data_IF_359564658517
#
_entry.id   IF_359564658517
#
_cell.length_a   1.000
_cell.length_b   1.000
_cell.length_c   1.000
_cell.angle_alpha   90.00
_cell.angle_beta   90.00
_cell.angle_gamma   90.00
#
_symmetry.space_group_name_H-M   'P 1'
#
loop_
_entity.id
_entity.type
_entity.pdbx_description
1 polymer ?
#
# COMPACT_ATOMS: atom_id res chain seq x y z
N UNK A 1 -59.74 10.95 19.76
CA UNK A 1 -59.15 10.12 19.98
C UNK A 1 -59.68 8.81 18.69
N UNK A 2 -59.83 8.91 17.67
CA UNK A 2 -60.55 7.83 17.14
C UNK A 2 -58.74 6.69 16.47
N UNK A 3 -59.05 6.13 17.49
CA UNK A 3 -58.33 4.73 16.96
C UNK A 3 -58.08 3.63 15.79
N UNK A 4 -57.56 4.28 14.63
CA UNK A 4 -57.49 3.80 13.35
C UNK A 4 -56.40 2.47 13.69
N UNK A 5 -56.93 1.49 14.55
CA UNK A 5 -56.87 0.16 14.55
C UNK A 5 -56.52 -0.59 12.88
N UNK A 6 -55.93 -0.63 12.56
CA UNK A 6 -55.75 -1.78 11.62
C UNK A 6 -55.68 -3.26 12.15
N UNK A 7 -56.67 -4.37 11.67
CA UNK A 7 -56.92 -5.54 11.92
C UNK A 7 -57.23 -5.92 10.93
N UNK A 8 -57.96 -5.33 9.62
CA UNK A 8 -58.21 -5.39 8.42
C UNK A 8 -57.83 -6.16 7.52
N UNK A 9 -56.68 -6.08 7.10
CA UNK A 9 -55.91 -7.13 6.22
C UNK A 9 -54.58 -7.36 6.25
N UNK A 10 -54.13 -8.31 7.12
CA UNK A 10 -52.66 -8.94 7.50
C UNK A 10 -52.49 -9.55 6.43
N UNK A 11 -53.24 -9.48 5.39
CA UNK A 11 -53.21 -10.41 3.74
C UNK A 11 -52.79 -9.57 2.09
N UNK A 12 -52.99 -8.30 2.97
CA UNK A 12 -52.90 -7.22 1.57
C UNK A 12 -52.01 -7.11 0.71
N UNK A 13 -51.75 -7.41 -0.33
CA UNK A 13 -50.83 -7.23 -1.54
C UNK A 13 -50.99 -6.44 -2.23
N UNK A 14 -50.25 -5.34 -2.13
CA UNK A 14 -50.27 -4.59 -3.51
C UNK A 14 -49.49 -4.73 -4.47
N UNK A 15 -49.74 -4.97 -6.05
CA UNK A 15 -48.90 -5.28 -7.29
C UNK A 15 -49.14 -4.20 -8.53
N UNK A 16 -47.83 -3.54 -8.71
CA UNK A 16 -47.97 -2.23 -9.66
C UNK A 16 -48.81 -2.78 -11.13
N UNK A 17 -49.84 -2.26 -11.21
CA UNK A 17 -50.28 -2.44 -12.80
C UNK A 17 -49.46 -2.40 -13.75
N UNK A 18 -49.03 -3.38 -14.46
CA UNK A 18 -48.00 -3.57 -15.76
C UNK A 18 -48.86 -3.20 -17.02
N UNK A 19 -48.47 -2.99 -17.79
CA UNK A 19 -48.66 -3.19 -18.84
C UNK A 19 -47.41 -3.52 -20.17
N UNK A 20 -48.25 -4.60 -21.24
CA UNK A 20 -47.15 -5.26 -21.78
C UNK A 20 -47.17 -4.87 -23.32
N UNK A 21 -46.19 -4.64 -23.47
CA UNK A 21 -45.98 -3.88 -25.22
C UNK A 21 -45.65 -4.79 -25.77
N UNK A 22 -46.05 -5.17 -26.76
CA UNK A 22 -45.73 -6.49 -27.83
C UNK A 22 -45.49 -6.26 -28.88
N UNK A 23 -44.09 -5.41 -29.07
CA UNK A 23 -42.98 -4.84 -29.97
C UNK A 23 -41.68 -6.18 -29.89
N UNK A 24 -41.05 -6.29 -31.11
CA UNK A 24 -40.46 -7.74 -31.61
C UNK A 24 -38.77 -6.31 -31.16
N UNK A 25 -38.49 -5.32 -31.47
CA UNK A 25 -37.86 -4.34 -31.63
C UNK A 25 -37.40 -3.78 -29.87
N UNK A 26 -38.30 -3.52 -29.15
CA UNK A 26 -38.36 -3.14 -27.23
C UNK A 26 -37.64 -4.08 -26.86
N UNK A 27 -37.95 -5.55 -27.22
CA UNK A 27 -37.61 -6.92 -26.64
C UNK A 27 -36.29 -7.23 -26.34
N UNK A 28 -36.14 -7.13 -28.12
CA UNK A 28 -34.77 -7.22 -28.17
C UNK A 28 -33.86 -6.05 -27.66
N UNK A 29 -33.82 -5.25 -27.99
CA UNK A 29 -33.22 -4.09 -26.94
C UNK A 29 -33.01 -4.82 -25.87
N UNK A 30 -34.52 -4.46 -24.75
CA UNK A 30 -34.23 -4.92 -23.73
C UNK A 30 -33.35 -5.94 -23.50
N UNK A 31 -33.90 -7.04 -24.11
CA UNK A 31 -32.58 -8.56 -23.53
C UNK A 31 -31.10 -7.98 -24.33
N UNK A 32 -31.04 -7.15 -24.73
CA UNK A 32 -29.97 -7.28 -25.40
C UNK A 32 -29.28 -6.57 -24.05
N UNK A 33 -29.03 -5.27 -23.99
CA UNK A 33 -29.10 -4.24 -22.54
C UNK A 33 -28.98 -5.79 -21.05
N UNK A 34 -29.78 -6.47 -21.47
CA UNK A 34 -29.76 -7.60 -19.51
C UNK A 34 -28.65 -8.46 -19.86
N UNK A 35 -28.29 -9.20 -21.25
CA UNK A 35 -27.45 -9.69 -21.31
C UNK A 35 -25.96 -8.83 -21.45
N UNK A 36 -25.75 -7.77 -21.95
CA UNK A 36 -24.55 -6.88 -21.76
C UNK A 36 -24.17 -6.76 -20.01
N UNK A 37 -24.89 -6.17 -19.17
CA UNK A 37 -25.74 -6.05 -17.85
C UNK A 37 -25.00 -7.47 -17.44
N UNK A 38 -25.87 -8.72 -17.73
CA UNK A 38 -25.36 -9.77 -16.78
C UNK A 38 -24.15 -10.28 -17.40
N UNK A 39 -23.58 -10.29 -18.54
CA UNK A 39 -21.95 -10.61 -18.72
C UNK A 39 -21.26 -9.37 -18.46
N UNK A 40 -21.15 -8.18 -17.84
CA UNK A 40 -20.27 -7.51 -16.82
C UNK A 40 -20.53 -7.89 -15.24
N UNK A 41 -21.88 -8.15 -14.73
CA UNK A 41 -21.81 -8.99 -13.48
C UNK A 41 -20.97 -10.22 -13.59
N UNK A 42 -21.23 -11.19 -14.76
CA UNK A 42 -20.50 -12.58 -14.33
C UNK A 42 -18.87 -11.90 -15.07
N UNK A 43 -18.44 -10.76 -15.21
CA UNK A 43 -17.38 -10.59 -15.45
C UNK A 43 -16.49 -10.09 -14.64
N UNK A 44 -17.22 -9.13 -13.53
CA UNK A 44 -16.55 -8.32 -12.32
C UNK A 44 -16.49 -9.78 -11.38
N UNK A 45 -18.32 -10.81 -11.06
CA UNK A 45 -17.76 -11.79 -10.47
C UNK A 45 -16.62 -12.52 -10.23
N UNK A 46 -16.19 -13.16 -11.96
CA UNK A 46 -15.01 -13.69 -11.38
C UNK A 46 -13.69 -13.42 -11.73
N UNK A 47 -13.29 -11.92 -12.16
CA UNK A 47 -12.33 -11.19 -12.42
C UNK A 47 -11.85 -10.89 -11.08
N UNK A 48 -12.46 -10.15 -10.60
CA UNK A 48 -12.71 -9.66 -8.98
C UNK A 48 -12.51 -10.89 -7.62
N UNK A 49 -13.27 -11.52 -8.26
CA UNK A 49 -13.39 -12.91 -7.17
C UNK A 49 -14.30 -12.32 -5.52
N UNK A 50 -15.65 -11.53 -6.45
CA UNK A 50 -16.32 -10.79 -5.14
C UNK A 50 -17.23 -11.95 -4.10
N UNK A 51 -17.16 -12.95 -4.80
CA UNK A 51 -18.13 -14.12 -4.52
C UNK A 51 -17.07 -14.74 -3.28
N UNK A 52 -15.52 -14.37 -2.69
CA UNK A 52 -14.64 -14.46 -1.84
C UNK A 52 -14.57 -13.10 -0.62
N UNK A 53 -14.46 -13.78 0.60
CA UNK A 53 -14.34 -12.30 1.65
C UNK A 53 -12.43 -12.66 1.33
N UNK A 54 -12.19 -11.84 1.41
CA UNK A 54 -10.86 -11.16 1.39
C UNK A 54 -9.64 -10.83 2.99
N UNK A 55 -9.17 -11.65 3.13
CA UNK A 55 -8.45 -10.95 4.75
C UNK A 55 -6.77 -10.55 3.91
N UNK A 56 -6.52 -9.76 4.76
CA UNK A 56 -4.95 -9.24 4.61
C UNK A 56 -4.21 -10.19 5.50
N UNK A 57 -2.90 -10.53 5.15
CA UNK A 57 -2.01 -11.88 5.34
C UNK A 57 -1.37 -10.85 6.67
N UNK A 58 -1.50 -11.73 7.66
CA UNK A 58 -0.57 -12.09 9.14
C UNK A 58 0.65 -12.63 9.24
N UNK A 59 1.89 -12.18 9.09
CA UNK A 59 3.26 -12.72 8.77
C UNK A 59 4.12 -12.74 9.99
N UNK A 60 5.05 -13.72 10.19
CA UNK A 60 6.57 -13.55 11.20
C UNK A 60 7.35 -13.69 9.90
N UNK A 61 8.17 -13.66 10.22
CA UNK A 61 9.66 -13.83 9.31
C UNK A 61 10.96 -13.91 10.12
N UNK A 62 11.53 -14.76 9.72
CA UNK A 62 12.99 -15.24 10.25
C UNK A 62 14.09 -15.31 9.46
N UNK A 63 15.12 -14.30 9.73
CA UNK A 63 16.04 -14.83 8.96
C UNK A 63 17.46 -15.70 9.46
N UNK A 64 18.74 -16.01 8.50
CA UNK A 64 19.57 -16.32 8.78
C UNK A 64 20.92 -16.44 7.65
N UNK A 65 21.55 -15.41 8.07
CA UNK A 65 22.62 -15.29 6.93
C UNK A 65 24.06 -16.14 7.46
N UNK A 66 24.61 -16.76 6.20
CA UNK A 66 25.36 -17.98 6.31
C UNK A 66 26.77 -17.11 5.18
N UNK A 67 27.56 -17.47 5.97
CA UNK A 67 28.90 -16.78 4.63
C UNK A 67 30.05 -16.64 5.62
N UNK A 68 31.04 -16.60 5.04
CA UNK A 68 32.49 -16.69 5.67
C UNK A 68 33.49 -15.39 4.56
N UNK A 69 33.73 -14.31 5.59
CA UNK A 69 34.73 -13.33 4.53
C UNK A 69 36.70 -13.76 5.27
N UNK A 70 37.42 -13.46 4.45
CA UNK A 70 38.64 -13.42 5.05
C UNK A 70 39.13 -11.79 4.60
N UNK A 71 38.97 -11.10 5.56
CA UNK A 71 39.60 -9.34 5.17
C UNK A 71 40.17 -8.90 6.25
N UNK A 72 41.27 -8.27 5.68
CA UNK A 72 42.57 -7.51 6.80
C UNK A 72 43.21 -8.45 7.52
N UNK A 73 43.49 -9.52 7.32
CA UNK A 73 44.10 -10.49 8.20
C UNK A 73 43.22 -11.09 9.29
N UNK A 74 42.10 -10.87 9.31
CA UNK A 74 40.83 -11.83 9.88
C UNK A 74 39.50 -12.38 9.11
N UNK A 75 39.25 -13.47 9.83
CA UNK A 75 38.44 -13.75 9.55
C UNK A 75 37.07 -13.29 10.18
N UNK A 76 35.98 -13.36 9.46
CA UNK A 76 34.80 -12.74 9.54
C UNK A 76 33.45 -13.61 9.71
N UNK A 77 32.94 -13.73 10.25
CA UNK A 77 31.85 -14.86 10.03
C UNK A 77 30.32 -13.97 10.62
N UNK A 78 29.45 -15.01 11.15
CA UNK A 78 27.92 -14.31 11.35
C UNK A 78 27.88 -13.66 12.11
N UNK A 79 28.52 -13.63 13.41
CA UNK A 79 27.92 -13.33 14.12
C UNK A 79 29.06 -11.50 14.33
N UNK A 80 30.01 -11.85 13.61
CA UNK A 80 30.58 -10.53 13.58
C UNK A 80 29.56 -9.16 12.58
N UNK A 81 29.37 -10.03 11.30
CA UNK A 81 29.00 -9.12 10.10
C UNK A 81 27.45 -9.11 10.24
N UNK A 82 26.57 -10.22 10.52
CA UNK A 82 25.32 -10.03 10.63
C UNK A 82 24.75 -9.83 12.44
N UNK A 83 24.86 -8.30 12.66
CA UNK A 83 24.20 -7.31 13.69
C UNK A 83 22.45 -7.35 13.50
N UNK A 84 22.07 -7.84 14.52
CA UNK A 84 20.25 -8.19 14.98
C UNK A 84 19.99 -7.24 15.47
N UNK A 85 19.51 -6.05 14.12
CA UNK A 85 18.80 -5.13 14.51
C UNK A 85 17.47 -4.89 15.53
N UNK A 86 16.99 -6.41 15.64
CA UNK A 86 15.81 -6.77 16.56
C UNK A 86 16.35 -5.97 17.81
N UNK A 87 17.38 -5.95 18.17
CA UNK A 87 17.47 -5.47 19.87
C UNK A 87 17.50 -3.93 20.11
N UNK A 88 17.59 -3.15 18.92
CA UNK A 88 18.06 -1.58 18.61
C UNK A 88 16.92 -0.89 18.32
N UNK A 89 16.05 -1.33 17.36
CA UNK A 89 15.51 -0.12 16.20
C UNK A 89 14.19 -0.95 16.34
N UNK A 90 13.63 -1.73 16.77
CA UNK A 90 11.94 -1.89 16.66
C UNK A 90 11.46 -1.99 15.23
N UNK A 91 12.71 -2.58 14.33
CA UNK A 91 11.73 -3.10 13.63
C UNK A 91 12.01 -4.93 13.23
N UNK A 92 10.69 -5.26 13.73
CA UNK A 92 10.77 -7.05 13.80
C UNK A 92 11.24 -7.67 12.40
N UNK A 93 11.23 -7.30 11.12
CA UNK A 93 11.25 -7.68 9.82
C UNK A 93 12.54 -7.35 9.43
N UNK A 94 13.40 -6.82 9.80
CA UNK A 94 14.88 -6.13 8.91
C UNK A 94 16.05 -7.23 9.77
N UNK A 95 17.31 -7.57 8.64
CA UNK A 95 18.37 -7.51 8.86
C UNK A 95 19.46 -7.00 8.57
N UNK A 96 20.77 -6.84 9.12
CA UNK A 96 21.77 -5.55 8.78
C UNK A 96 23.08 -6.98 8.14
N UNK A 97 23.78 -6.87 7.28
CA UNK A 97 24.96 -7.18 6.48
C UNK A 97 25.86 -5.86 5.98
N UNK A 98 26.69 -6.13 7.00
CA UNK A 98 28.49 -5.51 6.81
C UNK A 98 29.10 -5.35 5.86
N UNK A 99 29.32 -4.68 5.04
CA UNK A 99 30.18 -4.69 3.85
C UNK A 99 31.79 -4.25 3.95
N UNK A 100 31.71 -2.98 4.65
CA UNK A 100 32.71 -2.74 4.75
C UNK A 100 32.95 -1.68 6.02
N UNK A 101 33.74 -1.48 6.86
CA UNK A 101 34.03 -1.17 8.13
C UNK A 101 35.39 0.10 8.77
N UNK A 102 35.33 0.88 9.50
CA UNK A 102 36.32 1.25 9.95
C UNK A 102 36.35 1.15 11.35
N UNK A 103 37.22 0.44 11.78
CA UNK A 103 38.16 0.51 13.10
C UNK A 103 38.68 1.14 14.14
N UNK A 104 38.37 1.74 14.93
CA UNK A 104 39.20 2.58 15.86
C UNK A 104 39.47 1.53 17.52
N UNK A 105 40.60 0.97 17.06
CA UNK A 105 41.36 0.00 18.02
C UNK A 105 41.73 1.09 19.56
N UNK A 106 41.63 0.71 20.71
CA UNK A 106 42.33 1.15 21.52
C UNK A 106 41.68 2.41 22.33
N UNK A 107 40.76 3.02 22.13
CA UNK A 107 40.25 4.00 22.46
C UNK A 107 39.99 4.08 23.79
N UNK A 108 40.58 5.31 24.88
CA UNK A 108 40.39 4.95 26.33
C UNK A 108 39.95 6.49 26.36
N UNK A 109 38.92 6.61 28.03
CA UNK A 109 38.35 7.96 28.25
C UNK A 109 39.88 8.97 28.64
N UNK A 110 40.22 9.65 27.79
CA UNK A 110 40.98 11.01 28.29
C UNK A 110 40.91 12.25 27.67
N UNK A 111 42.14 12.96 27.55
CA UNK A 111 41.95 14.40 27.10
C UNK A 111 42.77 14.31 25.62
N UNK A 112 42.27 14.48 24.52
CA UNK A 112 42.56 14.55 23.07
C UNK A 112 42.47 15.96 22.41
N UNK A 113 43.22 16.04 21.25
CA UNK A 113 42.58 16.94 20.31
C UNK A 113 41.33 16.28 19.48
N UNK A 114 40.25 17.27 19.52
CA UNK A 114 38.91 16.97 18.49
C UNK A 114 39.81 16.41 17.00
N UNK A 115 38.69 16.04 16.43
CA UNK A 115 38.76 15.93 15.03
C UNK A 115 38.30 16.84 14.08
N UNK A 116 39.23 17.75 13.35
CA UNK A 116 39.49 18.73 12.59
C UNK A 116 37.99 19.28 11.59
N UNK A 117 37.37 19.78 12.03
CA UNK A 117 35.98 20.68 11.67
C UNK A 117 36.17 21.62 11.85
N UNK A 118 34.69 22.57 11.10
CA UNK A 118 35.10 23.89 10.94
C UNK A 118 34.86 24.57 12.16
N UNK A 119 34.21 23.91 13.56
CA UNK A 119 34.22 24.82 14.58
C UNK A 119 35.21 24.18 16.09
N UNK A 120 35.85 22.79 15.50
CA UNK A 120 37.02 22.71 16.19
C UNK A 120 38.06 23.34 15.74
N UNK A 121 38.59 23.41 14.36
CA UNK A 121 39.87 24.36 14.42
C UNK A 121 39.94 25.89 15.08
N UNK A 122 41.00 25.63 16.02
CA UNK A 122 41.67 26.78 16.47
C UNK A 122 42.53 26.97 16.43
N UNK A 123 42.83 28.67 16.92
CA UNK A 123 44.12 29.19 16.69
C UNK A 123 44.66 29.99 17.87
N UNK A 124 43.57 29.98 19.06
CA UNK A 124 43.75 30.78 20.54
C UNK A 124 42.85 29.79 21.49
N UNK A 125 42.96 29.44 22.59
CA UNK A 125 42.49 29.34 23.71
C UNK A 125 41.05 29.33 23.93
N UNK A 126 41.22 30.60 23.66
CA UNK A 126 39.45 31.26 23.59
C UNK A 126 38.56 31.08 22.63
N UNK A 127 38.95 30.71 21.55
CA UNK A 127 38.45 29.81 20.68
C UNK A 127 37.42 28.35 20.97
N UNK A 128 37.93 28.02 22.39
CA UNK A 128 37.57 27.03 22.96
C UNK A 128 36.18 27.03 23.87
N UNK A 129 35.45 26.52 23.69
CA UNK A 129 34.38 26.90 25.05
C UNK A 129 34.75 25.96 25.61
N UNK A 130 34.88 26.28 26.89
CA UNK A 130 35.23 25.19 28.30
C UNK A 130 33.64 24.42 28.55
N UNK A 131 33.33 23.58 28.79
CA UNK A 131 31.99 22.48 29.37
C UNK A 131 30.92 22.63 27.87
N UNK A 132 31.57 23.08 26.58
CA UNK A 132 30.54 22.86 25.34
C UNK A 132 30.40 21.76 25.25
N UNK A 133 29.78 21.14 24.35
CA UNK A 133 29.39 19.86 23.31
C UNK A 133 28.63 20.09 21.79
N UNK A 134 28.95 20.62 21.03
CA UNK A 134 28.49 20.61 20.01
C UNK A 134 28.23 19.45 18.98
N UNK A 135 26.77 19.48 18.54
CA UNK A 135 25.94 18.42 17.89
C UNK A 135 27.27 17.59 16.89
N UNK A 136 28.21 17.88 16.40
CA UNK A 136 29.17 17.27 15.97
C UNK A 136 30.06 16.88 16.64
N UNK A 137 30.38 17.11 17.94
CA UNK A 137 31.80 17.23 18.79
C UNK A 137 31.89 15.68 19.20
N UNK A 138 32.70 14.95 19.58
CA UNK A 138 32.88 13.86 19.70
C UNK A 138 32.80 13.67 21.39
N UNK A 139 32.93 15.09 21.77
CA UNK A 139 33.02 14.80 23.35
C UNK A 139 32.73 16.27 23.88
N UNK A 140 33.47 16.42 24.70
CA UNK A 140 33.06 18.03 26.09
C UNK A 140 34.45 18.59 26.09
N UNK A 141 34.12 19.83 25.13
CA UNK A 141 35.40 20.84 25.08
C UNK A 141 35.84 20.91 26.61
N UNK A 142 37.45 21.49 26.74
CA UNK A 142 37.80 22.11 28.05
C UNK A 142 38.00 22.99 28.02
N UNK A 143 38.05 23.87 27.03
CA UNK A 143 39.10 25.37 26.70
C UNK A 143 40.20 25.52 26.23
N UNK A 144 41.04 24.52 26.18
CA UNK A 144 42.33 24.31 25.44
C UNK A 144 42.13 24.32 24.21
N UNK A 145 43.57 24.79 22.86
CA UNK A 145 43.76 24.74 21.71
C UNK A 145 45.25 24.21 21.41
N UNK A 146 45.04 23.03 20.94
CA UNK A 146 46.56 21.56 21.36
C UNK A 146 46.68 21.47 19.74
N UNK A 147 47.68 21.40 19.41
CA UNK A 147 47.83 20.65 18.00
C UNK A 147 47.59 19.35 18.01
N UNK A 148 46.66 19.19 16.66
CA UNK A 148 46.44 18.72 16.51
C UNK A 148 47.31 17.52 15.15
N UNK A 149 48.18 18.32 14.34
CA UNK A 149 49.22 18.06 13.40
C UNK A 149 49.90 19.06 13.19
N UNK A 150 51.26 19.05 12.87
CA UNK A 150 52.24 19.79 12.97
C UNK A 150 51.60 21.24 12.29
N UNK A 151 50.40 21.53 11.19
CA UNK A 151 50.13 22.19 10.84
C UNK A 151 48.88 23.05 11.24
N UNK A 152 48.33 22.10 12.42
CA UNK A 152 46.43 22.28 12.50
C UNK A 152 46.29 22.13 13.77
N UNK A 153 45.98 22.88 14.69
CA UNK A 153 45.65 23.62 16.22
C UNK A 153 43.77 22.83 15.63
N UNK A 154 43.18 21.99 17.28
CA UNK A 154 42.28 21.93 17.55
C UNK A 154 42.05 22.16 18.46
N UNK A 155 40.73 21.73 19.31
CA UNK A 155 40.03 22.71 20.54
C UNK A 155 40.62 21.14 21.16
N UNK A 156 40.75 20.83 22.05
CA UNK A 156 41.11 19.96 23.23
C UNK A 156 39.82 18.96 23.91
N UNK A 157 39.31 18.14 23.70
CA UNK A 157 37.99 17.44 24.33
C UNK A 157 38.57 16.34 25.15
N UNK A 158 37.37 16.07 26.58
CA UNK A 158 37.22 15.28 27.11
C UNK A 158 36.42 14.01 26.16
N UNK A 159 36.81 13.42 25.64
CA UNK A 159 36.48 12.11 24.71
C UNK A 159 37.16 10.84 24.99
N UNK A 160 36.41 9.98 24.12
CA UNK A 160 37.47 8.44 24.07
C UNK A 160 37.83 8.91 22.99
N UNK A 161 39.29 8.77 22.92
CA UNK A 161 40.49 8.85 22.61
C UNK A 161 41.62 7.45 22.22
N UNK A 162 42.11 7.30 21.10
CA UNK A 162 41.93 8.87 19.69
C UNK A 162 40.43 9.24 19.44
N UNK A 163 39.92 10.34 18.81
CA UNK A 163 38.46 10.57 18.15
C UNK A 163 39.14 10.41 16.87
N UNK A 164 38.50 9.01 16.40
CA UNK A 164 38.05 8.67 14.94
C UNK A 164 38.08 10.33 14.09
N UNK A 165 38.88 10.19 12.89
CA UNK A 165 38.81 11.17 12.07
C UNK A 165 37.29 10.86 11.03
N UNK A 166 36.81 11.88 10.77
CA UNK A 166 35.84 11.48 9.67
C UNK A 166 36.44 11.40 7.96
N UNK A 167 36.42 9.60 8.05
CA UNK A 167 37.37 9.56 6.81
C UNK A 167 36.42 8.75 6.29
N UNK A 168 36.37 8.89 4.65
CA UNK A 168 36.20 8.75 3.91
C UNK A 168 36.08 7.04 3.86
N UNK A 169 35.03 5.75 3.89
CA UNK A 169 34.73 4.20 3.84
C UNK A 169 35.74 3.76 2.55
N UNK A 170 36.81 2.86 3.31
CA UNK A 170 37.90 2.58 2.13
C UNK A 170 37.13 1.90 0.83
N UNK A 171 37.89 1.89 -0.35
CA UNK A 171 37.41 1.95 -1.49
C UNK A 171 38.64 0.68 -2.16
N UNK A 172 38.09 -0.55 -2.75
CA UNK A 172 37.08 -1.17 -2.33
C UNK A 172 36.68 -1.45 -0.93
N UNK A 173 35.22 -1.81 -0.82
CA UNK A 173 35.10 -2.54 0.45
C UNK A 173 35.95 -3.35 0.81
N UNK A 174 35.92 -3.61 2.37
CA UNK A 174 36.55 -4.67 2.96
C UNK A 174 36.48 -6.09 3.26
N UNK A 175 34.31 -6.33 2.89
CA UNK A 175 33.98 -7.26 3.10
C UNK A 175 33.48 -7.44 1.88
N UNK A 176 33.90 -7.05 0.49
CA UNK A 176 33.48 -7.48 -0.63
C UNK A 176 33.08 -9.50 -1.23
N UNK A 177 33.72 -10.11 -0.37
CA UNK A 177 32.91 -11.69 -0.79
C UNK A 177 31.64 -11.59 0.09
N UNK A 178 30.99 -11.19 0.69
CA UNK A 178 30.00 -10.61 1.08
C UNK A 178 28.92 -10.90 0.16
N UNK A 179 29.13 -9.78 -1.07
CA UNK A 179 28.50 -10.57 -2.34
C UNK A 179 27.92 -12.26 -2.39
N UNK A 180 28.80 -13.21 -2.26
CA UNK A 180 28.26 -14.66 -2.45
C UNK A 180 27.40 -15.67 -1.15
N UNK A 181 27.24 -14.14 0.31
CA UNK A 181 26.54 -14.86 1.29
C UNK A 181 25.18 -15.47 0.51
N UNK A 182 24.98 -16.29 1.76
CA UNK A 182 23.43 -16.68 1.29
C UNK A 182 22.51 -15.93 2.82
N UNK A 183 21.31 -15.39 2.00
CA UNK A 183 20.29 -15.34 2.99
C UNK A 183 19.36 -16.66 3.32
N UNK A 184 18.87 -17.06 4.23
CA UNK A 184 17.54 -18.07 4.40
C UNK A 184 16.44 -17.30 5.07
N UNK A 185 15.47 -17.42 3.98
CA UNK A 185 14.68 -16.21 4.60
C UNK A 185 12.98 -17.23 5.36
N UNK A 186 12.66 -17.68 6.38
CA UNK A 186 11.62 -18.52 6.44
C UNK A 186 10.45 -17.53 6.99
N UNK A 187 9.43 -17.69 6.25
CA UNK A 187 8.17 -16.65 6.15
C UNK A 187 7.26 -17.83 6.50
N UNK A 188 6.49 -17.60 7.80
CA UNK A 188 5.05 -18.02 7.95
C UNK A 188 3.73 -17.32 7.87
N UNK A 189 3.13 -17.46 7.48
CA UNK A 189 1.88 -16.36 6.99
C UNK A 189 0.52 -17.10 7.41
N UNK A 190 -0.48 -16.45 7.91
CA UNK A 190 -1.56 -17.14 8.65
C UNK A 190 -2.52 -15.89 8.19
N UNK A 191 -3.63 -16.35 8.00
CA UNK A 191 -5.25 -15.76 8.10
C UNK A 191 -5.97 -16.40 8.82
N UNK A 192 -6.25 -15.47 9.99
CA UNK A 192 -7.17 -15.63 11.19
C UNK A 192 -8.07 -16.34 10.76
N UNK A 193 -9.10 -15.49 10.15
CA UNK A 193 -10.48 -15.44 9.54
C UNK A 193 -10.98 -16.92 8.92
N UNK A 194 -9.50 -17.61 8.22
CA UNK A 194 -9.42 -18.55 7.40
C UNK A 194 -9.39 -20.01 8.72
N UNK A 195 -8.97 -19.47 9.17
CA UNK A 195 -8.29 -20.22 10.27
C UNK A 195 -6.91 -21.40 9.52
N UNK A 196 -6.24 -20.44 8.70
CA UNK A 196 -5.41 -21.16 7.57
C UNK A 196 -3.64 -20.74 7.85
N UNK A 197 -2.75 -21.44 7.92
CA UNK A 197 -1.36 -21.01 7.52
C UNK A 197 -1.04 -21.85 6.73
N UNK A 198 0.63 -21.07 6.02
CA UNK A 198 1.08 -21.84 5.29
C UNK A 198 2.67 -21.17 5.33
N UNK A 199 3.76 -21.46 4.96
CA UNK A 199 4.89 -21.70 5.11
C UNK A 199 5.46 -21.41 3.69
N UNK A 200 6.45 -20.69 3.30
CA UNK A 200 7.04 -20.62 2.34
C UNK A 200 8.46 -21.79 2.18
N UNK A 201 8.35 -22.39 3.18
CA UNK A 201 9.30 -23.59 3.04
C UNK A 201 8.32 -24.83 2.44
N UNK A 202 8.87 -25.55 1.24
CA UNK A 202 8.23 -26.81 0.98
C UNK A 202 8.18 -27.93 1.89
N UNK A 203 8.05 -28.47 2.55
CA UNK A 203 8.19 -30.16 3.12
C UNK A 203 9.25 -30.77 2.77
N UNK A 204 9.42 -31.00 1.14
CA UNK A 204 10.37 -31.22 0.44
C UNK A 204 10.99 -30.55 -0.18
N UNK A 205 12.32 -29.62 0.82
CA UNK A 205 12.92 -28.67 0.45
C UNK A 205 13.82 -29.22 -0.01
N UNK A 206 14.72 -28.80 -1.15
CA UNK A 206 16.28 -28.66 -1.45
C UNK A 206 17.22 -28.15 -0.48
N UNK A 207 17.51 -28.43 0.61
CA UNK A 207 18.64 -27.55 1.22
C UNK A 207 19.80 -26.68 0.33
N UNK A 208 20.08 -26.97 -0.52
CA UNK A 208 21.22 -26.81 -1.89
C UNK A 208 20.63 -25.52 -2.84
N UNK A 209 18.85 -25.52 -2.59
CA UNK A 209 18.32 -24.54 -4.11
C UNK A 209 19.33 -23.14 -3.97
N UNK A 210 19.45 -22.58 -4.49
CA UNK A 210 19.37 -20.78 -4.61
C UNK A 210 18.09 -20.49 -5.53
N UNK A 211 17.94 -19.53 -5.13
CA UNK A 211 16.60 -19.06 -5.38
C UNK A 211 16.92 -18.50 -7.17
N UNK A 212 16.16 -18.37 -7.93
CA UNK A 212 16.39 -17.91 -9.85
C UNK A 212 14.35 -17.38 -10.05
N UNK A 213 14.56 -16.45 -10.11
CA UNK A 213 13.40 -15.95 -10.56
C UNK A 213 12.68 -17.06 -11.75
N UNK A 214 13.42 -17.57 -12.89
CA UNK A 214 12.73 -18.96 -13.73
C UNK A 214 13.31 -20.37 -13.44
N UNK A 215 14.27 -20.58 -13.01
CA UNK A 215 14.64 -21.82 -12.72
C UNK A 215 14.22 -22.63 -11.19
N UNK A 216 14.09 -21.33 -10.36
CA UNK A 216 13.84 -21.69 -8.79
C UNK A 216 13.06 -20.89 -8.03
N UNK A 217 12.30 -20.44 -8.44
CA UNK A 217 10.81 -19.11 -7.83
C UNK A 217 11.01 -19.16 -6.43
N UNK A 218 10.59 -20.55 -6.63
CA UNK A 218 10.21 -21.00 -4.59
C UNK A 218 11.03 -20.85 -3.43
N UNK A 219 12.54 -21.71 -4.12
CA UNK A 219 13.78 -21.02 -3.13
C UNK A 219 13.44 -20.27 -2.27
N UNK A 220 13.80 -20.73 -1.14
CA UNK A 220 13.84 -19.47 0.20
C UNK A 220 15.51 -18.90 0.42
N UNK A 221 16.62 -19.60 -0.58
CA UNK A 221 17.69 -18.86 0.01
C UNK A 221 18.18 -18.05 -1.32
N UNK A 222 18.67 -16.99 -0.68
CA UNK A 222 19.06 -15.82 -1.76
C UNK A 222 20.20 -15.81 -1.62
N UNK A 223 21.04 -15.51 -2.83
CA UNK A 223 22.24 -14.70 -2.75
C UNK A 223 22.31 -13.40 -2.64
N UNK A 224 23.31 -12.74 -1.42
CA UNK A 224 23.23 -11.34 -1.42
C UNK A 224 23.56 -10.36 -2.72
N UNK A 225 24.62 -11.17 -3.85
CA UNK A 225 24.53 -10.41 -5.15
C UNK A 225 23.35 -10.54 -6.05
N UNK A 226 22.93 -11.41 -6.32
CA UNK A 226 21.68 -11.67 -6.93
C UNK A 226 20.82 -10.94 -6.51
N UNK A 227 20.38 -10.65 -5.08
CA UNK A 227 19.14 -9.66 -4.78
C UNK A 227 19.59 -8.71 -5.31
N UNK A 228 20.58 -7.66 -5.23
CA UNK A 228 20.87 -6.76 -5.94
C UNK A 228 20.75 -6.37 -7.28
N UNK A 229 21.67 -7.57 -7.69
CA UNK A 229 21.03 -7.80 -9.34
C UNK A 229 20.02 -7.59 -9.91
N UNK A 230 19.04 -8.36 -9.27
CA UNK A 230 17.58 -8.00 -9.40
C UNK A 230 16.86 -6.70 -9.33
N UNK A 231 17.03 -5.94 -8.44
CA UNK A 231 17.02 -5.36 -7.86
C UNK A 231 17.99 -3.65 -8.86
N UNK A 232 18.62 -4.69 -9.70
CA UNK A 232 19.11 -3.48 -10.78
C UNK A 232 20.49 -2.46 -10.39
N UNK A 233 20.89 -3.06 -9.09
CA UNK A 233 21.99 -1.97 -8.67
C UNK A 233 23.44 -2.95 -8.58
N UNK A 234 24.27 -2.11 -8.67
CA UNK A 234 25.50 -2.92 -8.41
C UNK A 234 26.17 -3.06 -6.98
N UNK A 235 26.56 -4.18 -6.68
CA UNK A 235 26.78 -4.80 -5.27
C UNK A 235 28.30 -4.04 -4.77
N UNK A 236 28.98 -3.72 -5.66
CA UNK A 236 30.82 -3.09 -5.50
C UNK A 236 30.72 -1.68 -4.97
N UNK A 237 29.47 -1.16 -5.68
CA UNK A 237 28.85 0.40 -5.11
C UNK A 237 28.47 0.73 -3.91
N UNK A 238 27.52 -0.07 -3.82
CA UNK A 238 26.52 -0.04 -2.56
C UNK A 238 27.12 -0.97 -1.54
N UNK A 239 28.20 -1.61 -1.38
CA UNK A 239 29.34 -1.99 -0.61
C UNK A 239 30.00 -0.65 -0.03
N UNK A 240 30.44 -0.03 -0.39
CA UNK A 240 31.55 1.07 -0.03
C UNK A 240 30.73 2.02 0.84
N UNK A 241 29.52 2.52 0.84
CA UNK A 241 28.47 3.27 1.38
C UNK A 241 27.95 2.77 2.15
N UNK A 242 27.28 1.49 1.91
CA UNK A 242 26.21 0.96 2.44
C UNK A 242 24.48 1.35 1.43
N UNK A 243 23.43 0.92 1.94
CA UNK A 243 22.06 0.82 1.14
C UNK A 243 21.12 0.56 2.45
N UNK A 244 20.06 0.77 1.64
CA UNK A 244 18.73 0.13 2.07
C UNK A 244 17.81 -0.61 1.09
N UNK A 245 17.86 -2.15 1.16
CA UNK A 245 17.03 -2.97 -0.03
C UNK A 245 15.71 -3.54 0.70
N UNK A 246 14.91 -3.53 0.05
CA UNK A 246 13.42 -4.47 0.06
C UNK A 246 13.21 -6.09 -0.43
N UNK A 247 13.00 -6.08 0.17
CA UNK A 247 13.09 -7.42 -0.01
C UNK A 247 11.29 -8.01 -0.12
N UNK A 248 10.37 -7.72 -1.05
CA UNK A 248 9.33 -8.18 -1.33
C UNK A 248 8.35 -9.37 -1.08
N UNK A 249 7.46 -9.90 -0.75
CA UNK A 249 7.33 -11.29 -0.04
C UNK A 249 5.34 -11.20 -0.58
N UNK A 250 5.14 -11.56 -1.86
CA UNK A 250 3.73 -11.41 -1.69
C UNK A 250 2.79 -12.71 -2.00
N UNK A 251 1.93 -12.66 -1.07
CA UNK A 251 0.96 -13.71 -0.98
C UNK A 251 -0.53 -13.54 -1.40
N UNK A 252 -0.56 -13.91 -2.93
CA UNK A 252 -2.06 -13.89 -3.13
C UNK A 252 -2.45 -14.70 -3.44
N UNK A 253 -3.01 -15.66 -2.36
CA UNK A 253 -3.92 -17.38 -2.20
C UNK A 253 -5.40 -16.92 -2.33
N UNK A 254 -5.49 -18.03 -3.30
CA UNK A 254 -7.00 -18.04 -3.80
C UNK A 254 -7.42 -19.84 -2.96
N UNK A 255 -7.90 -19.34 -1.77
CA UNK A 255 -7.94 -20.83 -0.76
C UNK A 255 -9.35 -21.85 -0.90
N UNK A 256 -10.04 -21.43 -2.22
CA UNK A 256 -10.77 -21.95 -2.43
C UNK A 256 -10.88 -23.65 -2.88
N UNK A 257 -11.06 -24.54 -2.63
CA UNK A 257 -10.89 -26.29 -2.77
C UNK A 257 -10.59 -26.13 -3.88
N UNK A 258 -11.70 -25.90 -4.96
CA UNK A 258 -11.51 -26.00 -6.78
C UNK A 258 -11.00 -24.88 -7.58
N UNK A 259 -9.84 -24.13 -6.63
CA UNK A 259 -9.03 -23.57 -7.15
C UNK A 259 -8.01 -23.06 -6.65
N UNK A 260 -7.62 -23.80 -5.63
CA UNK A 260 -6.11 -23.63 -4.73
C UNK A 260 -5.06 -22.86 -5.23
N UNK A 261 -4.45 -21.83 -4.24
CA UNK A 261 -3.47 -21.02 -5.48
C UNK A 261 -2.61 -20.11 -4.26
N UNK A 262 -1.92 -20.88 -3.18
CA UNK A 262 -0.61 -20.00 -2.13
C UNK A 262 0.44 -20.11 -2.42
N UNK A 263 1.21 -19.21 -3.26
CA UNK A 263 2.48 -19.59 -3.29
C UNK A 263 2.93 -18.02 -2.92
N UNK A 264 4.17 -17.97 -2.66
CA UNK A 264 5.18 -16.40 -2.17
C UNK A 264 5.62 -16.42 -3.62
N UNK A 265 5.51 -15.01 -4.41
CA UNK A 265 6.34 -13.92 -5.01
C UNK A 265 6.89 -13.13 -4.39
N UNK A 266 8.32 -13.15 -5.05
CA UNK A 266 9.46 -12.85 -4.49
C UNK A 266 10.01 -11.57 -5.29
N UNK A 267 9.72 -10.09 -5.04
CA UNK A 267 10.19 -9.10 -5.57
C UNK A 267 11.44 -8.00 -4.73
N UNK A 268 12.40 -7.71 -5.91
CA UNK A 268 13.40 -7.08 -5.48
C UNK A 268 13.67 -5.06 -5.31
N UNK A 269 13.55 -4.20 -4.61
CA UNK A 269 13.67 -3.24 -4.75
C UNK A 269 14.67 -2.18 -4.18
N UNK A 270 15.57 -1.29 -4.57
CA UNK A 270 16.12 -0.45 -3.29
C UNK A 270 15.79 0.66 -2.83
N UNK A 271 15.44 1.33 -1.37
CA UNK A 271 14.73 2.11 -1.08
C UNK A 271 15.28 3.23 -0.54
N UNK A 272 16.66 3.40 -0.06
CA UNK A 272 17.21 4.34 -0.30
C UNK A 272 17.26 5.39 -1.73
N UNK A 273 17.32 6.63 -1.29
CA UNK A 273 17.40 7.90 -2.58
C UNK A 273 18.45 7.83 -3.25
N UNK A 274 18.74 7.12 -3.93
CA UNK A 274 20.66 7.59 -5.08
C UNK A 274 20.91 9.02 -5.15
N UNK A 275 19.64 9.91 -5.03
CA UNK A 275 20.14 10.95 -5.65
C UNK A 275 20.33 12.09 -4.55
N UNK A 276 20.54 11.87 -3.39
CA UNK A 276 20.43 12.58 -2.14
C UNK A 276 21.94 12.59 -1.86
N UNK A 277 22.26 13.65 -2.13
CA UNK A 277 23.47 14.37 -1.91
C UNK A 277 23.66 14.40 0.06
N UNK A 278 22.77 14.75 0.46
CA UNK A 278 22.95 14.71 1.93
C UNK A 278 23.25 13.29 2.55
N UNK A 279 24.01 12.74 3.43
CA UNK A 279 23.60 11.22 4.10
C UNK A 279 23.53 9.94 2.94
N UNK A 280 24.43 9.89 1.76
CA UNK A 280 24.90 8.99 0.82
C UNK A 280 25.14 7.69 1.67
N UNK A 281 23.94 6.61 1.40
CA UNK A 281 24.12 5.26 1.73
C UNK A 281 23.22 5.02 3.24
N UNK A 282 23.78 3.85 4.24
CA UNK A 282 23.70 3.15 5.73
C UNK A 282 24.47 3.05 6.56
N UNK A 283 25.03 3.60 7.56
CA UNK A 283 26.17 3.33 8.34
C UNK A 283 25.42 3.45 9.85
N UNK A 284 26.28 2.92 10.79
CA UNK A 284 25.93 3.24 12.26
C UNK A 284 27.43 3.05 12.87
N UNK A 285 27.05 2.95 14.24
CA UNK A 285 28.76 3.30 14.95
C UNK A 285 28.05 2.58 16.16
N UNK A 286 29.03 1.32 16.39
CA UNK A 286 29.04 0.34 18.17
C UNK A 286 30.85 -0.05 18.52
N UNK A 287 30.20 -0.23 19.57
CA UNK A 287 31.40 -0.40 20.01
C UNK A 287 31.53 -1.70 21.00
N UNK A 288 32.82 -2.45 21.10
CA UNK A 288 32.62 -3.27 22.26
C UNK A 288 33.75 -3.00 23.25
N UNK A 289 33.53 -2.95 24.04
CA UNK A 289 34.36 -2.29 25.34
C UNK A 289 34.89 -3.71 25.95
N UNK A 290 35.95 -3.23 26.90
CA UNK A 290 36.78 -4.18 27.70
C UNK A 290 37.92 -3.58 28.65
N UNK A 291 38.59 -4.18 29.56
CA UNK A 291 39.29 -3.84 30.46
C UNK A 291 41.01 -4.28 30.23
N UNK A 292 41.69 -3.41 30.63
CA UNK A 292 43.22 -3.22 30.45
C UNK A 292 43.64 -3.99 31.88
N UNK A 293 44.72 -4.92 31.99
CA UNK A 293 44.99 -5.39 33.28
C UNK A 293 45.20 -4.45 34.22
N UNK A 294 45.57 -2.86 34.05
CA UNK A 294 45.61 -2.02 34.57
C UNK A 294 43.98 -1.46 35.26
N UNK A 295 43.11 -2.27 34.62
CA UNK A 295 41.63 -2.05 35.67
C UNK A 295 40.93 -0.82 34.75
N UNK A 296 41.92 -0.02 33.76
CA UNK A 296 41.34 0.80 33.04
C UNK A 296 40.05 0.37 31.79
N UNK A 297 39.20 0.98 31.84
CA UNK A 297 38.28 0.60 30.46
C UNK A 297 38.60 1.23 29.29
N UNK A 298 38.58 0.19 28.23
CA UNK A 298 38.62 0.22 26.99
C UNK A 298 37.96 0.37 25.58
N UNK A 299 37.77 0.76 24.90
CA UNK A 299 36.88 -0.18 23.40
C UNK A 299 37.57 0.14 22.39
N UNK A 300 36.83 -0.79 21.56
CA UNK A 300 37.03 -0.30 19.85
C UNK A 300 35.41 0.00 19.36
N UNK A 301 36.26 1.61 18.26
CA UNK A 301 34.87 1.76 18.24
C UNK A 301 34.90 1.34 16.85
N UNK A 302 33.46 0.41 16.01
CA UNK A 302 33.28 0.10 14.88
C UNK A 302 32.47 1.15 14.08
N UNK A 303 32.49 1.80 13.15
CA UNK A 303 31.70 2.12 12.10
C UNK A 303 31.41 1.26 10.98
N UNK A 304 30.68 1.15 10.73
CA UNK A 304 30.02 0.04 10.28
C UNK A 304 29.15 0.88 9.10
N UNK A 305 29.63 0.38 7.53
CA UNK A 305 28.61 0.42 6.29
C UNK A 305 28.07 -0.92 5.92
N UNK A 306 27.43 -0.92 5.61
CA UNK A 306 26.60 -2.23 5.22
C UNK A 306 25.04 -2.04 4.65
N UNK A 307 24.46 -3.21 4.20
CA UNK A 307 22.80 -3.39 3.30
C UNK A 307 22.24 -3.98 4.75
N UNK A 308 21.29 -2.63 4.59
CA UNK A 308 19.86 -3.21 5.62
C UNK A 308 19.18 -4.13 4.68
N UNK A 309 18.59 -4.80 5.00
CA UNK A 309 17.80 -5.71 3.97
C UNK A 309 16.01 -5.64 5.23
N UNK A 310 15.12 -4.83 4.30
CA UNK A 310 13.91 -4.35 5.20
C UNK A 310 12.92 -5.70 4.02
N UNK A 311 12.22 -6.47 4.64
CA UNK A 311 11.27 -8.08 4.45
C UNK A 311 10.20 -7.32 4.51
N UNK A 312 9.57 -6.96 3.51
CA UNK A 312 8.15 -6.63 3.47
C UNK A 312 7.40 -7.66 2.69
N UNK A 313 6.47 -7.72 3.61
CA UNK A 313 5.24 -9.32 3.67
C UNK A 313 3.93 -8.98 2.83
N UNK A 314 3.56 -8.85 2.43
CA UNK A 314 1.92 -8.24 1.97
C UNK A 314 1.45 -9.17 1.30
N UNK A 315 -0.22 -9.01 0.87
CA UNK A 315 -1.25 -9.80 -0.29
C UNK A 315 -2.36 -10.14 1.03
N UNK A 316 -2.96 -10.94 0.30
CA UNK A 316 -4.33 -11.19 0.69
C UNK A 316 -5.06 -12.71 0.13
N UNK A 317 -5.67 -13.25 1.29
CA UNK A 317 -6.19 -14.46 1.15
C UNK A 317 -7.95 -14.41 0.79
N UNK A 318 -8.04 -15.41 -0.05
CA UNK A 318 -9.55 -15.37 -0.85
C UNK A 318 -10.06 -16.60 -0.44
N UNK A 319 -11.66 -16.58 0.09
CA UNK A 319 -12.04 -17.93 0.63
C UNK A 319 -13.76 -17.84 0.23
N UNK A 320 -14.14 -18.85 -0.54
CA UNK A 320 -15.50 -18.49 -0.75
C UNK A 320 -16.44 -18.32 0.60
N UNK A 321 -17.23 -17.77 0.22
CA UNK A 321 -18.40 -17.34 1.50
C UNK A 321 -19.56 -16.86 0.52
N UNK A 322 -20.67 -17.86 1.45
CA UNK A 322 -22.23 -17.21 0.69
C UNK A 322 -22.60 -16.20 1.33
N UNK A 323 -22.56 -15.49 1.84
CA UNK A 323 -22.55 -14.05 2.26
C UNK A 323 -22.45 -13.13 1.24
N UNK A 324 -20.48 -13.06 0.84
CA UNK A 324 -20.38 -12.37 -0.11
C UNK A 324 -21.11 -12.18 -1.53
N UNK A 325 -21.53 -13.90 -1.76
CA UNK A 325 -22.01 -14.28 -3.15
C UNK A 325 -23.41 -13.54 -2.95
N UNK A 326 -24.07 -14.01 -2.33
CA UNK A 326 -25.43 -13.30 -1.98
C UNK A 326 -25.52 -11.55 -2.03
N UNK A 327 -24.61 -10.83 -1.18
CA UNK A 327 -24.66 -9.49 -1.06
C UNK A 327 -24.30 -9.13 -2.14
N UNK A 328 -23.08 -9.37 -3.13
CA UNK A 328 -22.60 -8.84 -4.64
C UNK A 328 -24.19 -9.54 -5.33
N UNK A 329 -24.88 -10.53 -5.33
CA UNK A 329 -25.76 -10.51 -6.27
C UNK A 329 -27.16 -9.40 -5.67
N UNK A 330 -27.42 -9.52 -4.68
CA UNK A 330 -28.45 -8.35 -4.42
C UNK A 330 -28.18 -7.00 -5.10
N UNK A 331 -26.90 -6.53 -4.61
CA UNK A 331 -26.39 -5.28 -4.97
C UNK A 331 -26.62 -5.24 -6.67
N UNK A 332 -26.29 -6.18 -7.19
CA UNK A 332 -26.00 -6.26 -9.21
C UNK A 332 -27.46 -6.36 -9.79
N UNK A 333 -28.37 -6.58 -9.06
CA UNK A 333 -30.14 -6.93 -9.36
C UNK A 333 -30.07 -5.52 -9.83
N UNK A 334 -29.88 -4.36 -9.04
CA UNK A 334 -30.17 -3.13 -9.03
C UNK A 334 -30.32 -2.38 -10.54
N UNK A 335 -28.75 -2.83 -10.90
CA UNK A 335 -28.80 -2.73 -12.32
C UNK A 335 -29.77 -2.81 -13.23
N UNK A 336 -30.25 -3.82 -13.24
CA UNK A 336 -31.04 -4.34 -14.32
C UNK A 336 -32.20 -3.16 -14.01
N UNK A 337 -32.98 -3.01 -12.62
CA UNK A 337 -33.77 -1.87 -12.26
C UNK A 337 -33.83 -0.35 -13.12
N UNK A 338 -32.60 0.01 -13.33
CA UNK A 338 -31.54 1.25 -13.63
C UNK A 338 -31.73 1.41 -15.12
N UNK A 339 -31.35 -0.15 -15.58
CA UNK A 339 -31.50 -0.18 -17.09
C UNK A 339 -32.49 -0.21 -17.95
N UNK A 340 -33.73 -0.32 -16.92
CA UNK A 340 -35.02 0.09 -17.23
C UNK A 340 -36.00 0.87 -17.18
N UNK A 341 -35.60 2.03 -15.58
CA UNK A 341 -35.63 2.97 -15.71
C UNK A 341 -35.30 3.94 -16.89
N UNK A 342 -34.40 3.96 -17.07
CA UNK A 342 -33.05 4.93 -17.94
C UNK A 342 -34.26 4.79 -19.59
N UNK A 343 -34.68 3.20 -20.29
CA UNK A 343 -35.18 3.15 -21.37
C UNK A 343 -36.54 3.79 -21.20
N UNK A 344 -37.54 3.82 -19.71
CA UNK A 344 -38.60 4.70 -19.93
C UNK A 344 -38.40 5.62 -20.19
N UNK A 345 -36.94 6.75 -19.70
CA UNK A 345 -36.72 8.02 -19.54
C UNK A 345 -36.31 8.30 -21.11
N UNK A 346 -35.64 7.40 -21.69
CA UNK A 346 -35.25 7.51 -23.52
C UNK A 346 -36.73 7.63 -24.13
N UNK A 347 -37.61 6.58 -23.83
CA UNK A 347 -38.81 6.94 -24.55
C UNK A 347 -39.59 7.92 -24.27
N UNK A 348 -39.53 8.61 -22.89
CA UNK A 348 -40.19 9.76 -22.90
C UNK A 348 -39.87 11.78 -23.43
N UNK A 349 -38.10 10.97 -23.75
CA UNK A 349 -37.60 11.72 -24.11
C UNK A 349 -37.43 12.07 -25.56
N UNK A 350 -37.81 11.20 -26.20
CA UNK A 350 -38.07 11.01 -27.78
C UNK A 350 -39.31 11.76 -28.05
N UNK A 351 -40.03 11.56 -27.79
CA UNK A 351 -41.88 12.58 -27.49
C UNK A 351 -41.51 13.72 -26.94
N UNK A 352 -39.94 14.45 -26.58
CA UNK A 352 -40.34 16.19 -26.41
C UNK A 352 -39.19 15.96 -27.50
N UNK A 353 -38.72 15.56 -28.31
CA UNK A 353 -37.84 15.84 -29.60
C UNK A 353 -38.24 16.15 -30.55
N UNK A 354 -39.12 17.05 -31.62
CA UNK A 354 -39.78 16.94 -32.45
C UNK A 354 -39.17 17.14 -33.80
N UNK A 355 -38.02 15.86 -33.55
CA UNK A 355 -37.31 15.73 -35.36
C UNK A 355 -38.04 14.51 -35.41
N UNK A 356 -38.68 13.26 -34.40
CA UNK A 356 -39.48 12.21 -34.92
C UNK A 356 -40.32 12.08 -34.16
N UNK A 357 -41.54 12.26 -34.25
CA UNK A 357 -42.73 11.27 -33.55
C UNK A 357 -43.11 10.15 -34.27
N UNK A 358 -42.40 9.19 -33.19
CA UNK A 358 -42.97 8.01 -33.82
C UNK A 358 -44.01 7.91 -32.81
N UNK A 359 -45.33 7.30 -34.14
CA UNK A 359 -46.83 7.08 -33.92
C UNK A 359 -47.05 6.19 -32.88
N UNK A 360 -45.72 5.22 -32.78
CA UNK A 360 -45.65 4.32 -31.40
C UNK A 360 -45.25 4.95 -29.87
N UNK A 361 -44.44 5.42 -29.64
CA UNK A 361 -44.12 6.18 -28.10
C UNK A 361 -45.29 6.92 -28.06
N UNK A 362 -46.10 7.57 -28.71
CA UNK A 362 -47.12 8.18 -28.11
C UNK A 362 -48.05 7.62 -27.52
N UNK A 363 -48.61 6.23 -28.59
CA UNK A 363 -49.45 5.24 -27.59
C UNK A 363 -48.96 4.63 -26.58
N UNK A 364 -47.57 4.60 -26.39
CA UNK A 364 -47.09 3.86 -25.17
C UNK A 364 -47.35 4.60 -23.77
N UNK A 365 -47.23 6.19 -24.23
CA UNK A 365 -47.50 7.09 -23.08
C UNK A 365 -48.77 7.09 -22.66
N UNK A 366 -49.81 7.41 -23.57
CA UNK A 366 -50.96 7.45 -23.21
C UNK A 366 -51.76 6.19 -22.91
N UNK A 367 -51.18 4.75 -23.23
CA UNK A 367 -51.44 3.71 -22.38
C UNK A 367 -51.02 3.81 -21.00
N UNK A 368 -49.50 4.27 -20.71
CA UNK A 368 -49.21 4.08 -19.37
C UNK A 368 -49.18 5.37 -18.09
N UNK A 369 -49.31 6.35 -18.63
CA UNK A 369 -50.16 7.80 -18.08
C UNK A 369 -51.43 8.21 -18.42
N UNK A 370 -52.03 7.91 -16.61
CA UNK A 370 -53.13 8.77 -16.70
C UNK A 370 -53.45 10.15 -16.23
N UNK A 371 -53.90 11.07 -16.72
CA UNK A 371 -53.67 12.70 -16.28
C UNK A 371 -54.76 12.48 -15.41
N UNK A 372 -54.52 12.61 -14.21
CA UNK A 372 -55.30 13.16 -13.42
C UNK A 372 -55.69 14.73 -12.87
N UNK A 373 -56.70 15.38 -12.81
CA UNK A 373 -56.82 16.86 -12.58
C UNK A 373 -56.85 16.85 -10.62
N UNK A 374 -55.92 17.85 -10.38
CA UNK A 374 -56.36 17.76 -8.78
C UNK A 374 -57.75 18.49 -8.50
N UNK A 375 -58.72 18.04 -7.91
CA UNK A 375 -60.01 18.04 -7.87
C UNK A 375 -60.63 19.48 -6.95
N UNK A 376 -59.49 20.31 -6.52
CA UNK A 376 -60.26 21.38 -5.87
C UNK A 376 -60.09 22.61 -6.66
N UNK A 377 -60.01 23.25 -7.80
CA UNK A 377 -59.59 23.94 -8.43
C UNK A 377 -59.87 24.29 -9.67
N UNK A 378 -60.26 23.33 -10.63
CA UNK A 378 -60.97 23.46 -11.77
C UNK A 378 -62.01 22.99 -12.21
N UNK A 379 -62.71 23.92 -13.31
CA UNK A 379 -63.91 23.54 -14.08
C UNK A 379 -63.98 23.11 -15.30
N UNK A 380 -64.57 22.30 -15.61
CA UNK A 380 -64.54 21.47 -17.33
C UNK A 380 -65.88 22.23 -18.11
N UNK A 381 -65.67 23.01 -19.08
CA UNK A 381 -66.69 23.50 -19.51
C UNK A 381 -66.41 22.89 -21.45
N UNK A 382 -67.75 22.66 -21.82
CA UNK A 382 -68.14 22.30 -23.31
C UNK A 382 -69.06 23.27 -23.52
N UNK A 383 -68.65 23.35 -25.35
CA UNK A 383 -69.21 24.55 -26.02
C UNK A 383 -70.11 23.73 -27.42
N UNK A 384 -71.18 23.29 -27.60
CA UNK A 384 -71.49 22.44 -28.70
C UNK A 384 -70.90 23.07 -30.03
N UNK A 385 -70.37 24.08 -30.42
CA UNK A 385 -69.88 24.63 -31.46
C UNK A 385 -67.78 24.33 -31.58
N UNK A 386 -67.43 23.80 -30.22
CA UNK A 386 -66.31 23.34 -29.90
C UNK A 386 -65.88 21.68 -30.02
N UNK A 387 -65.05 21.14 -30.68
CA UNK A 387 -64.58 20.08 -30.39
C UNK A 387 -64.14 19.67 -29.17
N UNK A 388 -63.69 20.47 -28.13
CA UNK A 388 -62.76 20.37 -27.48
C UNK A 388 -63.41 20.59 -25.87
N UNK A 389 -63.49 19.92 -24.64
CA UNK A 389 -63.31 20.64 -23.24
C UNK A 389 -62.23 21.58 -22.69
N UNK A 390 -62.96 22.70 -22.54
CA UNK A 390 -62.00 23.44 -22.12
C UNK A 390 -62.16 23.67 -20.38
N UNK A 391 -60.63 23.62 -19.89
CA UNK A 391 -60.42 23.40 -18.64
C UNK A 391 -60.12 24.97 -17.49
N UNK A 392 -61.06 25.06 -17.04
CA UNK A 392 -60.92 26.81 -16.75
C UNK A 392 -60.65 26.15 -15.04
N UNK A 393 -59.28 27.14 -14.28
CA UNK A 393 -58.51 27.05 -13.37
C UNK A 393 -59.17 28.05 -12.41
N UNK A 394 -59.83 27.84 -11.03
CA UNK A 394 -60.46 28.99 -10.05
C UNK A 394 -59.18 29.27 -9.49
N UNK A 395 -59.72 31.21 -8.99
CA UNK A 395 -60.61 31.44 -8.65
C UNK A 395 -60.83 32.23 -10.30
N UNK A 396 -62.81 32.14 -11.16
CA UNK A 396 -62.50 33.56 -11.86
C UNK A 396 -62.37 34.51 -11.48
N UNK A 397 -61.85 35.59 -12.66
CA UNK A 397 -61.55 36.90 -12.63
C UNK A 397 -62.81 37.48 -13.77
N UNK A 398 -63.48 36.72 -14.30
CA UNK A 398 -64.31 37.21 -15.40
C UNK A 398 -65.83 36.33 -15.21
N UNK A 399 -67.02 36.45 -16.29
CA UNK A 399 -68.01 35.43 -16.69
C UNK A 399 -67.56 34.11 -16.96
N UNK A 400 -68.17 33.26 -16.62
CA UNK A 400 -67.28 31.77 -16.80
C UNK A 400 -67.98 31.71 -18.33
N UNK A 401 -68.36 32.60 -19.20
CA UNK A 401 -68.66 32.25 -20.49
C UNK A 401 -67.62 33.05 -21.24
N UNK A 402 -66.42 33.80 -20.75
CA UNK A 402 -65.55 34.75 -21.13
C UNK A 402 -64.05 34.23 -20.69
N UNK A 403 -64.22 33.19 -19.64
CA UNK A 403 -63.00 33.10 -18.79
C UNK A 403 -62.28 32.10 -19.97
N UNK A 404 -60.90 32.51 -20.10
CA UNK A 404 -59.75 31.88 -20.89
C UNK A 404 -59.29 30.56 -20.11
N UNK A 405 -59.31 29.14 -20.89
CA UNK A 405 -58.84 28.24 -20.08
C UNK A 405 -57.98 27.15 -21.37
N UNK A 406 -57.44 26.38 -20.94
CA UNK A 406 -56.73 25.36 -21.82
C UNK A 406 -57.70 24.37 -21.87
N UNK A 407 -56.96 23.80 -23.38
CA UNK A 407 -57.36 22.74 -23.35
C UNK A 407 -57.70 21.11 -22.90
N UNK A 408 -58.30 20.43 -22.35
CA UNK A 408 -58.39 19.64 -22.01
C UNK A 408 -59.10 18.27 -23.12
N UNK A 409 -57.80 17.53 -23.62
CA UNK A 409 -57.77 16.32 -24.53
C UNK A 409 -57.40 15.15 -23.88
#
# INVERSE_FOLDING_TARGET
>A
MVSCGCLKDPFHYDSPKSIRFRSVGCVCAKWFIYVVIAIYICYTLIADKRYQEKEEVTSSVRTSVKGVAHAVSRIWDTAEYAIPMQASLNLIDSFFVMTNVIQTENQIQSRCPEAPFAKAICSTDKSCENGSAYVHSNGVQTGRCVQYNETLKTCEVTAWCPVPMEETPPVPAVLRSSEDFTVLIKNNVHFPKFNYTVQNISPNFNSSCTFNKITSPLCPIFRLGDILQEAKENFSEVAVKGGVIAIEIKWDCNLDSWSYYCSPEYGFRRLDGKTRTQYPGFSYRFARYYKRENGKEQRTLFRAYGIRFDILVFGTGGKFRSVELFTFIGSTITYFGLAFTAIEILFSLYNCSGCWKIQFCDNIIRKKYETVLEPKQVMLVSYVDKPHVILIKRPLKTSLQDAEGSIFE
#
